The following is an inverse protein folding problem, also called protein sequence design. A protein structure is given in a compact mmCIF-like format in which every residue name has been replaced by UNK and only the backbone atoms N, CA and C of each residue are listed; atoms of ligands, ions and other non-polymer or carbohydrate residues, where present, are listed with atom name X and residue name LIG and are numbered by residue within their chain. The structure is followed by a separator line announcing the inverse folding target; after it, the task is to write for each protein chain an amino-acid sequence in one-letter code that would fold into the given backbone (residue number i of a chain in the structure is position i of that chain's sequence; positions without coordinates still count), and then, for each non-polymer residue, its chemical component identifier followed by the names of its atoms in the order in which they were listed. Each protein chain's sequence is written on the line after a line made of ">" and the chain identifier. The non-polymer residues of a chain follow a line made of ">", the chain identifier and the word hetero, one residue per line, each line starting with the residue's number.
data_IF_797783689743
#
_entry.id   IF_797783689743
#
_cell.length_a   1.000
_cell.length_b   1.000
_cell.length_c   1.000
_cell.angle_alpha   90.00
_cell.angle_beta   90.00
_cell.angle_gamma   90.00
#
_symmetry.space_group_name_H-M   'P 1'
#
loop_
_entity.id
_entity.type
_entity.pdbx_description
1 polymer ?
#
# COMPACT_ATOMS: atom_id res chain seq x y z
N UNK A 1 2.01 -16.19 -8.64
CA UNK A 1 2.34 -17.69 -7.78
C UNK A 1 3.68 -17.75 -7.80
N UNK A 2 4.19 -18.43 -9.07
CA UNK A 2 5.59 -18.77 -9.34
C UNK A 2 6.43 -17.83 -9.60
N UNK A 3 6.22 -16.61 -9.44
CA UNK A 3 7.48 -15.30 -9.64
C UNK A 3 7.57 -14.74 -8.55
N UNK A 4 6.56 -14.35 -7.40
CA UNK A 4 7.11 -14.01 -6.12
C UNK A 4 6.41 -15.34 -5.39
N UNK A 5 6.87 -15.89 -4.52
CA UNK A 5 6.43 -16.38 -3.56
C UNK A 5 6.14 -15.62 -2.06
N UNK A 6 4.84 -16.87 -1.16
CA UNK A 6 4.68 -16.26 0.07
C UNK A 6 3.59 -14.87 0.10
N UNK A 7 2.62 -14.81 -0.98
CA UNK A 7 1.91 -13.37 -1.00
C UNK A 7 0.72 -13.72 -0.09
N UNK A 8 0.48 -13.40 0.63
CA UNK A 8 -0.50 -13.03 2.08
C UNK A 8 -1.49 -11.96 1.36
N UNK A 9 -2.56 -12.33 1.30
CA UNK A 9 -3.75 -11.44 0.77
C UNK A 9 -4.21 -11.16 2.13
N UNK A 10 -5.32 -9.57 1.80
CA UNK A 10 -5.85 -9.14 2.72
C UNK A 10 -7.00 -8.43 2.34
N UNK A 11 -8.11 -8.56 3.05
CA UNK A 11 -9.33 -7.89 2.32
C UNK A 11 -9.80 -6.72 3.56
N UNK A 12 -9.62 -5.74 2.99
CA UNK A 12 -9.32 -4.21 3.45
C UNK A 12 -10.74 -3.41 4.26
N UNK A 13 -11.93 -3.57 2.88
CA UNK A 13 -13.20 -3.12 2.88
C UNK A 13 -14.28 -4.30 2.11
N UNK A 14 -15.49 -4.55 2.71
CA UNK A 14 -16.24 -5.30 2.15
C UNK A 14 -17.84 -3.90 2.20
N UNK A 15 -18.33 -3.25 0.98
CA UNK A 15 -19.14 -2.41 1.06
C UNK A 15 -20.47 -2.72 0.36
N UNK A 16 -21.49 -2.78 0.76
CA UNK A 16 -22.38 -3.29 0.27
C UNK A 16 -23.19 -1.86 -0.63
N UNK A 17 -23.53 -2.01 -1.99
CA UNK A 17 -23.94 -0.93 -3.17
C UNK A 17 -25.20 -0.90 -3.51
N UNK A 18 -25.84 -0.06 -3.24
CA UNK A 18 -27.21 -0.43 -3.65
C UNK A 18 -27.82 1.03 -4.89
N UNK A 19 -28.57 0.34 -5.61
CA UNK A 19 -29.08 1.29 -6.61
C UNK A 19 -30.37 1.04 -6.81
N UNK A 20 -31.51 2.03 -6.83
CA UNK A 20 -32.94 2.01 -7.51
C UNK A 20 -32.51 1.87 -8.96
N UNK A 21 -33.77 1.23 -9.29
CA UNK A 21 -33.79 1.21 -10.66
C UNK A 21 -35.34 0.93 -11.28
N UNK A 22 -36.25 1.23 -12.42
CA UNK A 22 -37.38 0.97 -12.29
C UNK A 22 -38.16 -0.09 -11.89
N UNK A 23 -37.14 -1.22 -12.25
CA UNK A 23 -37.43 -2.58 -11.75
C UNK A 23 -37.58 -2.92 -10.13
N UNK A 24 -36.64 -1.88 -9.67
CA UNK A 24 -36.96 -2.55 -7.83
C UNK A 24 -35.26 -2.14 -8.29
N UNK A 25 -34.55 -2.60 -6.54
CA UNK A 25 -33.33 -2.39 -5.83
C UNK A 25 -32.55 -3.10 -6.48
N UNK A 26 -31.38 -2.92 -6.95
CA UNK A 26 -30.14 -3.84 -7.16
C UNK A 26 -28.95 -3.74 -6.60
N UNK A 27 -28.92 -4.74 -5.42
CA UNK A 27 -27.56 -4.55 -4.96
C UNK A 27 -26.49 -5.25 -5.53
N UNK A 28 -25.03 -4.50 -5.11
CA UNK A 28 -23.43 -5.00 -5.42
C UNK A 28 -22.52 -4.82 -4.34
N UNK A 29 -21.97 -5.88 -4.76
CA UNK A 29 -21.23 -5.73 -3.24
C UNK A 29 -19.10 -4.97 -3.86
N UNK A 30 -18.94 -4.45 -3.13
CA UNK A 30 -17.53 -3.75 -3.38
C UNK A 30 -16.29 -3.62 -2.60
N UNK A 31 -15.21 -4.48 -3.15
CA UNK A 31 -14.25 -5.56 -2.27
C UNK A 31 -13.32 -4.46 -2.31
N UNK A 32 -12.44 -4.51 -1.38
CA UNK A 32 -11.08 -3.80 -1.60
C UNK A 32 -9.66 -4.74 -0.72
N UNK A 33 -9.03 -5.19 -1.72
CA UNK A 33 -8.38 -5.95 -0.99
C UNK A 33 -6.95 -5.93 -1.61
N UNK A 34 -5.95 -6.24 -0.72
CA UNK A 34 -4.48 -5.67 -0.87
C UNK A 34 -3.62 -7.30 -0.42
N UNK A 35 -2.47 -7.25 -1.14
CA UNK A 35 -1.63 -8.48 -1.69
C UNK A 35 -0.58 -8.10 -1.17
N UNK A 36 0.54 -8.94 -0.23
CA UNK A 36 2.57 -8.66 -0.74
C UNK A 36 3.04 -9.74 -0.10
N UNK A 37 4.06 -9.79 0.17
CA UNK A 37 4.84 -10.72 0.62
C UNK A 37 5.64 -10.13 1.46
N UNK A 38 5.49 -8.98 2.04
CA UNK A 38 5.89 -8.23 3.34
C UNK A 38 7.38 -8.12 2.85
N UNK A 39 8.39 -8.14 1.68
CA UNK A 39 9.43 -8.02 1.62
C UNK A 39 9.64 -7.51 -0.16
N UNK A 40 8.48 -6.35 0.17
CA UNK A 40 8.89 -5.52 -0.91
C UNK A 40 7.98 -5.38 -1.98
N UNK A 41 7.09 -6.56 -2.28
CA UNK A 41 5.97 -6.00 -2.93
C UNK A 41 4.70 -5.74 -2.50
N UNK A 42 3.84 -5.18 -3.32
CA UNK A 42 2.52 -4.76 -2.66
C UNK A 42 1.58 -4.57 -4.31
N UNK A 43 0.11 -5.05 -3.88
CA UNK A 43 -0.86 -4.83 -4.91
C UNK A 43 -2.08 -4.51 -4.27
N UNK A 44 -2.97 -3.61 -4.97
CA UNK A 44 -4.24 -3.30 -4.66
C UNK A 44 -4.91 -3.21 -5.31
N UNK A 45 -6.29 -3.94 -5.11
CA UNK A 45 -7.34 -3.94 -6.30
C UNK A 45 -8.28 -3.61 -5.61
N UNK A 46 -9.52 -2.91 -6.30
CA UNK A 46 -10.84 -3.04 -6.13
C UNK A 46 -11.91 -3.60 -6.92
N UNK A 47 -12.48 -4.08 -7.05
CA UNK A 47 -13.52 -5.37 -7.44
C UNK A 47 -15.22 -4.94 -7.05
N UNK A 48 -15.98 -5.50 -8.14
CA UNK A 48 -17.44 -4.69 -8.09
C UNK A 48 -17.92 -6.32 -8.26
N UNK A 49 -18.98 -7.26 -7.41
CA UNK A 49 -19.51 -8.24 -7.99
C UNK A 49 -21.28 -8.49 -7.28
N UNK A 50 -21.88 -9.32 -7.24
CA UNK A 50 -22.93 -9.62 -7.17
C UNK A 50 -22.79 -10.23 -6.15
N UNK A 51 -21.95 -10.64 -5.73
CA UNK A 51 -22.13 -11.99 -4.60
C UNK A 51 -20.51 -12.02 -3.72
N UNK A 52 -20.40 -11.67 -2.33
CA UNK A 52 -19.49 -11.47 -2.09
C UNK A 52 -18.04 -12.28 -2.32
N UNK A 53 -18.17 -13.41 -2.24
CA UNK A 53 -17.58 -14.68 -1.89
C UNK A 53 -16.68 -14.83 -3.26
N UNK A 54 -17.22 -15.01 -4.59
CA UNK A 54 -16.89 -14.53 -6.22
C UNK A 54 -16.08 -13.43 -6.15
N UNK A 55 -16.61 -12.38 -5.64
CA UNK A 55 -15.72 -10.84 -5.87
C UNK A 55 -14.69 -10.12 -4.98
N UNK A 56 -14.35 -11.22 -3.90
CA UNK A 56 -12.90 -11.15 -2.92
C UNK A 56 -12.19 -11.76 -4.18
N UNK A 57 -12.19 -13.49 -4.49
CA UNK A 57 -11.85 -13.94 -5.34
C UNK A 57 -11.08 -13.22 -6.86
N UNK A 58 -12.32 -12.97 -7.32
CA UNK A 58 -11.76 -11.55 -8.41
C UNK A 58 -11.09 -10.72 -8.05
N UNK A 59 -10.70 -10.16 -6.59
CA UNK A 59 -10.28 -8.86 -6.01
C UNK A 59 -8.55 -9.04 -6.07
N UNK A 60 -8.59 -10.06 -5.12
CA UNK A 60 -7.49 -11.10 -5.01
C UNK A 60 -6.72 -10.88 -6.30
N UNK A 61 -7.21 -11.94 -7.39
CA UNK A 61 -6.14 -12.01 -8.80
C UNK A 61 -6.06 -10.77 -9.37
N UNK A 62 -6.67 -9.67 -9.50
CA UNK A 62 -6.65 -7.94 -10.13
C UNK A 62 -5.45 -7.86 -9.01
N UNK A 63 -5.66 -8.05 -7.34
CA UNK A 63 -4.27 -7.81 -6.69
C UNK A 63 -2.54 -8.04 -7.29
N UNK A 64 -3.21 -9.51 -7.53
CA UNK A 64 -2.20 -10.21 -8.10
C UNK A 64 -0.96 -9.53 -8.99
N UNK A 65 -2.37 -9.14 -10.27
CA UNK A 65 -2.18 -8.35 -11.24
C UNK A 65 -1.72 -7.27 -11.14
N UNK A 66 -1.41 -6.82 -10.28
CA UNK A 66 -1.16 -4.82 -10.06
C UNK A 66 -0.29 -4.64 -8.68
N UNK A 67 0.73 -5.86 -8.72
CA UNK A 67 1.98 -5.68 -7.98
C UNK A 67 3.07 -4.47 -8.43
N UNK A 68 3.78 -4.16 -7.54
CA UNK A 68 4.31 -2.85 -7.87
C UNK A 68 5.16 -3.38 -6.67
N UNK A 69 6.86 -3.20 -7.22
CA UNK A 69 8.23 -3.52 -6.04
C UNK A 69 8.02 -1.83 -5.32
N UNK A 70 8.36 -2.26 -3.75
CA UNK A 70 8.73 -1.55 -3.05
C UNK A 70 9.98 -0.60 -2.46
N UNK A 71 10.27 0.17 -2.94
CA UNK A 71 11.70 0.89 -2.65
C UNK A 71 11.56 1.13 -0.78
N UNK A 72 12.48 0.21 -0.07
CA UNK A 72 12.50 0.54 1.59
C UNK A 72 13.91 0.91 1.44
N UNK A 73 14.44 1.54 2.83
CA UNK A 73 15.31 2.12 2.63
C UNK A 73 15.23 3.21 4.31
N UNK A 74 16.48 3.77 5.01
CA UNK A 74 16.39 4.22 6.27
C UNK A 74 16.64 5.52 5.81
N UNK A 75 15.52 6.43 5.67
CA UNK A 75 15.74 7.76 5.48
C UNK A 75 15.96 8.74 6.67
N UNK A 76 15.48 8.28 7.81
CA UNK A 76 15.80 9.05 8.91
C UNK A 76 17.90 8.61 9.33
N UNK A 77 18.24 9.85 9.84
CA UNK A 77 19.25 10.27 10.04
C UNK A 77 19.35 9.69 11.51
N UNK A 78 18.58 9.39 12.53
CA UNK A 78 18.63 8.27 13.30
C UNK A 78 18.90 6.78 13.05
N UNK A 79 18.29 6.64 11.80
CA UNK A 79 18.30 5.15 11.22
C UNK A 79 20.13 4.63 11.30
N UNK A 80 19.97 3.47 12.06
CA UNK A 80 21.42 3.03 12.25
C UNK A 80 21.99 2.72 11.05
N UNK A 81 22.93 1.65 10.72
CA UNK A 81 23.08 0.84 10.03
C UNK A 81 22.79 -0.33 9.84
N UNK A 82 21.35 -0.80 8.90
CA UNK A 82 20.59 -1.73 9.22
C UNK A 82 19.96 -1.83 7.74
N UNK A 83 18.78 -3.14 7.06
CA UNK A 83 18.32 -2.80 6.23
C UNK A 83 17.21 -1.97 6.28
N UNK A 84 16.93 -1.32 5.26
CA UNK A 84 15.83 -0.19 5.33
C UNK A 84 14.76 -1.07 5.67
N UNK A 85 13.90 -0.45 6.97
CA UNK A 85 12.81 -0.91 7.19
C UNK A 85 11.40 0.28 7.23
N UNK A 86 11.94 1.47 6.47
CA UNK A 86 11.47 2.63 6.57
C UNK A 86 11.28 3.28 4.62
N UNK A 87 10.50 4.62 4.95
CA UNK A 87 10.87 5.38 3.52
C UNK A 87 12.02 5.74 3.61
N UNK A 88 12.46 5.84 2.30
CA UNK A 88 13.71 6.22 1.97
C UNK A 88 13.60 7.79 1.65
N UNK A 89 12.64 8.68 1.30
CA UNK A 89 12.32 10.12 1.41
C UNK A 89 10.96 10.45 2.15
N UNK A 90 10.80 11.64 1.89
CA UNK A 90 9.14 11.94 2.26
C UNK A 90 8.48 11.94 0.75
N UNK A 91 7.35 11.18 0.95
CA UNK A 91 6.47 11.21 -0.46
C UNK A 91 4.95 11.27 -0.02
N UNK A 92 4.81 11.68 -1.34
CA UNK A 92 2.92 12.01 -0.94
C UNK A 92 2.22 11.35 -2.06
N UNK A 93 1.18 10.72 -1.55
CA UNK A 93 0.58 10.00 -2.71
C UNK A 93 -1.11 10.86 -2.46
N UNK A 94 -1.87 11.36 -3.90
CA UNK A 94 -3.27 11.73 -3.62
C UNK A 94 -4.33 10.18 -3.88
N UNK A 95 -5.32 10.44 -3.25
CA UNK A 95 -6.38 9.78 -4.48
C UNK A 95 -8.04 10.30 -3.24
N UNK A 96 -8.52 10.87 -4.79
CA UNK A 96 -9.49 11.88 -4.63
C UNK A 96 -9.50 13.47 -3.99
N UNK A 97 -9.39 13.57 -2.52
CA UNK A 97 -9.79 14.39 -1.57
C UNK A 97 -8.39 13.87 -0.53
N UNK A 98 -8.38 12.66 -0.49
CA UNK A 98 -7.57 12.38 0.60
C UNK A 98 -6.07 12.52 -0.02
N UNK A 99 -5.03 12.95 0.94
CA UNK A 99 -3.98 12.95 0.75
C UNK A 99 -3.30 12.34 1.71
N UNK A 100 -2.01 11.61 1.70
CA UNK A 100 -1.05 10.58 2.72
C UNK A 100 0.12 11.06 1.87
N UNK A 101 0.92 11.46 3.50
CA UNK A 101 2.76 11.64 3.14
C UNK A 101 3.00 10.98 4.17
N UNK A 102 4.09 10.43 3.18
CA UNK A 102 5.02 9.23 4.24
C UNK A 102 5.64 9.72 4.49
N UNK A 103 6.80 9.99 5.46
CA UNK A 103 7.59 10.15 5.99
C UNK A 103 9.23 9.15 6.77
N UNK A 104 9.98 8.97 6.62
CA UNK A 104 10.91 8.27 7.06
C UNK A 104 10.75 8.42 8.64
N UNK A 105 10.99 7.22 9.37
CA UNK A 105 10.86 7.33 10.53
C UNK A 105 12.50 6.50 11.11
N UNK A 106 12.85 6.95 12.03
CA UNK A 106 13.83 5.80 12.68
C UNK A 106 13.56 4.59 13.56
N UNK A 107 13.91 3.78 13.98
CA UNK A 107 13.92 2.23 13.85
C UNK A 107 12.90 1.74 15.33
N UNK A 108 12.65 0.95 14.97
CA UNK A 108 11.08 0.94 16.07
C UNK A 108 10.42 1.84 16.56
N UNK A 109 9.82 2.62 15.86
CA UNK A 109 9.04 3.83 15.94
C UNK A 109 7.54 3.28 15.50
N UNK A 110 7.60 1.81 15.06
CA UNK A 110 6.59 1.44 14.43
C UNK A 110 5.86 2.21 13.08
N UNK A 111 5.16 1.82 12.39
CA UNK A 111 3.36 2.43 11.70
C UNK A 111 2.73 3.14 12.22
N UNK A 112 3.27 4.88 12.21
CA UNK A 112 2.07 6.18 13.02
C UNK A 112 1.43 5.84 11.45
N UNK A 113 0.20 5.48 11.32
CA UNK A 113 -0.44 5.49 10.09
C UNK A 113 -2.01 5.00 10.90
N UNK A 114 -3.09 5.13 9.73
CA UNK A 114 -4.34 4.61 10.36
C UNK A 114 -4.58 3.41 9.72
N UNK A 115 -5.47 2.94 10.82
CA UNK A 115 -5.33 0.82 10.30
C UNK A 115 -5.04 0.61 8.79
N UNK A 116 -6.06 1.25 7.74
CA UNK A 116 -6.12 0.69 6.48
C UNK A 116 -4.85 0.98 5.72
N UNK A 117 -4.08 2.08 6.03
CA UNK A 117 -2.60 2.66 5.80
C UNK A 117 -1.88 1.58 6.26
N UNK A 118 -2.02 1.25 7.33
CA UNK A 118 -1.08 0.17 8.85
C UNK A 118 -1.06 -1.34 7.76
N UNK A 119 -2.25 -1.34 7.23
CA UNK A 119 -2.40 -3.19 6.81
C UNK A 119 -1.71 -3.05 5.30
N UNK A 120 -1.58 -1.82 4.41
CA UNK A 120 -1.13 -1.58 3.26
C UNK A 120 0.59 -1.54 3.52
N UNK A 121 0.91 -1.14 4.25
CA UNK A 121 2.35 -0.50 4.50
C UNK A 121 2.93 -2.23 5.30
N UNK A 122 2.42 -2.77 5.73
CA UNK A 122 3.07 -4.27 6.81
C UNK A 122 2.87 -5.72 5.40
N UNK A 123 2.00 -5.05 4.20
CA UNK A 123 1.97 -6.22 3.10
C UNK A 123 3.15 -5.60 2.06
N UNK A 124 3.70 -4.24 2.44
CA UNK A 124 4.51 -3.85 1.45
C UNK A 124 6.15 -4.03 2.20
N UNK A 125 6.02 -4.77 3.80
CA UNK A 125 7.05 -5.21 4.28
C UNK A 125 8.20 -3.86 4.82
N UNK A 126 7.46 -2.35 5.29
CA UNK A 126 7.67 -1.61 5.92
C UNK A 126 7.30 -1.42 7.64
N UNK A 127 8.11 -1.55 8.20
CA UNK A 127 8.00 -1.61 9.71
C UNK A 127 7.83 -0.28 10.53
N UNK A 128 8.43 0.53 9.78
CA UNK A 128 8.84 2.50 10.40
C UNK A 128 8.18 3.72 9.90
N UNK A 129 7.14 3.93 9.98
CA UNK A 129 6.88 4.93 9.33
C UNK A 129 6.31 6.00 10.26
N UNK A 130 6.23 7.63 9.76
CA UNK A 130 5.65 8.58 10.21
C UNK A 130 4.73 8.85 9.29
N UNK A 131 3.33 9.44 9.35
CA UNK A 131 2.56 9.57 8.45
C UNK A 131 1.61 10.98 8.95
N UNK A 132 1.97 12.16 7.53
CA UNK A 132 0.63 13.03 7.31
C UNK A 132 -0.29 13.25 7.11
N UNK A 133 -1.55 13.28 6.88
CA UNK A 133 -3.16 12.65 6.23
C UNK A 133 -3.67 13.86 6.36
N UNK A 134 -4.51 14.30 5.11
CA UNK A 134 -5.07 15.79 4.97
C UNK A 134 -7.07 15.15 3.88
N UNK A 135 -7.14 15.84 3.89
CA UNK A 135 -9.14 15.83 3.23
C UNK A 135 -9.38 14.43 3.97
N UNK A 136 -10.31 13.60 2.99
CA UNK A 136 -11.22 12.97 3.67
C UNK A 136 -11.38 11.36 3.85
N UNK A 137 -10.06 11.17 5.01
CA UNK A 137 -9.47 9.98 5.40
C UNK A 137 -10.10 9.33 5.99
N UNK A 138 -11.73 9.58 6.27
CA UNK A 138 -12.72 8.74 6.61
C UNK A 138 -12.88 7.13 5.58
N UNK A 139 -12.64 7.72 4.29
CA UNK A 139 -13.23 6.93 3.25
C UNK A 139 -11.96 6.08 2.96
N UNK A 140 -12.16 4.53 3.68
CA UNK A 140 -10.93 3.44 3.41
C UNK A 140 -10.59 3.70 2.20
N UNK A 141 -11.32 3.19 1.11
CA UNK A 141 -10.90 3.06 -0.50
C UNK A 141 -10.06 4.31 -0.77
N UNK A 142 -10.34 5.44 -0.70
CA UNK A 142 -9.15 6.80 -0.82
C UNK A 142 -8.06 6.38 -0.26
N UNK A 143 -8.17 6.38 1.20
CA UNK A 143 -6.73 5.97 1.89
C UNK A 143 -6.20 5.20 1.76
N UNK A 144 -6.66 3.94 1.34
CA UNK A 144 -5.85 2.61 0.86
C UNK A 144 -4.94 2.98 -0.63
N UNK A 145 -5.80 3.67 -1.28
CA UNK A 145 -4.91 3.95 -3.04
C UNK A 145 -4.59 4.56 -2.68
N UNK A 146 -4.68 6.14 -1.51
CA UNK A 146 -3.71 7.41 -1.48
C UNK A 146 -2.52 6.72 -0.98
N UNK A 147 -2.02 5.50 -0.23
CA UNK A 147 -0.91 5.26 0.70
C UNK A 147 -0.37 4.15 -0.46
N UNK A 148 -1.01 3.47 -1.26
CA UNK A 148 -0.30 3.20 -2.56
C UNK A 148 -0.04 3.83 -3.89
N UNK A 149 -0.81 4.71 -3.61
CA UNK A 149 -0.05 5.73 -4.77
C UNK A 149 1.17 6.72 -4.24
N UNK A 150 1.50 6.92 -3.05
CA UNK A 150 2.65 7.30 -2.52
C UNK A 150 4.00 6.01 -2.88
N UNK A 151 3.53 4.69 -2.40
CA UNK A 151 4.16 4.13 -3.10
C UNK A 151 4.44 3.96 -4.03
N UNK A 152 3.96 3.88 -4.97
CA UNK A 152 4.29 3.87 -6.40
C UNK A 152 5.15 5.01 -6.87
N UNK A 153 4.65 6.39 -6.23
CA UNK A 153 5.68 7.63 -6.34
C UNK A 153 6.84 7.64 -6.17
N UNK A 154 7.12 6.89 -5.09
CA UNK A 154 8.30 6.39 -4.29
C UNK A 154 9.35 5.79 -5.62
N UNK A 155 8.46 4.78 -6.15
CA UNK A 155 9.62 4.06 -7.09
C UNK A 155 10.12 4.74 -8.51
N UNK A 156 9.13 5.88 -8.75
CA UNK A 156 9.17 6.67 -10.13
C UNK A 156 10.49 8.13 -9.67
N UNK A 157 11.07 8.14 -8.63
CA UNK A 157 11.87 8.94 -7.91
C UNK A 157 12.97 8.35 -8.03
N UNK A 158 13.84 8.80 -8.67
CA UNK A 158 15.41 8.76 -9.25
C UNK A 158 16.44 9.21 -8.52
N UNK A 159 16.90 8.28 -7.52
CA UNK A 159 17.88 8.22 -6.90
C UNK A 159 19.37 8.14 -6.89
N UNK A 160 20.20 9.03 -7.03
CA UNK A 160 21.66 8.40 -7.06
C UNK A 160 22.64 7.35 -6.40
N UNK A 161 23.23 6.97 -6.94
CA UNK A 161 23.89 5.38 -6.60
C UNK A 161 24.69 5.66 -4.95
N UNK A 162 25.47 7.25 -5.05
CA UNK A 162 25.60 7.83 -3.57
C UNK A 162 24.89 7.39 -2.48
N UNK A 163 23.26 8.18 -3.06
CA UNK A 163 21.81 7.83 -2.20
C UNK A 163 21.68 6.63 -1.85
N UNK A 164 21.89 5.72 -2.80
CA UNK A 164 21.38 4.30 -2.73
C UNK A 164 21.91 3.60 -1.42
N UNK A 165 23.33 4.13 -2.13
CA UNK A 165 24.47 3.00 -0.19
C UNK A 165 24.11 3.68 1.07
N UNK A 166 24.39 5.07 0.77
CA UNK A 166 24.02 6.01 2.34
C UNK A 166 22.68 5.45 2.96
N UNK A 167 21.28 5.39 2.15
CA UNK A 167 20.16 4.95 2.88
C UNK A 167 19.61 3.70 2.49
N UNK A 168 20.94 2.70 2.55
CA UNK A 168 20.12 1.28 1.97
C UNK A 168 19.14 0.97 1.66
N UNK A 169 18.88 1.36 0.01
CA UNK A 169 18.13 1.33 -0.34
C UNK A 169 17.77 -0.22 -1.01
N UNK A 170 16.82 -0.87 -0.98
CA UNK A 170 16.36 -2.12 -1.19
C UNK A 170 15.30 -2.15 -1.74
N UNK A 171 14.81 -2.93 -3.13
CA UNK A 171 14.00 -2.34 -4.17
C UNK A 171 13.50 -3.81 -4.53
N UNK A 172 12.34 -4.41 -3.63
CA UNK A 172 11.14 -5.56 -3.84
C UNK A 172 12.73 -6.59 -3.20
N UNK A 173 12.59 -7.99 -3.79
CA UNK A 173 13.08 -8.83 -2.75
C UNK A 173 15.10 -8.78 -2.95
N UNK A 174 15.44 -7.58 -3.49
CA UNK A 174 17.13 -7.02 -3.83
C UNK A 174 17.40 -6.20 -3.28
N UNK A 175 18.55 -5.63 -3.17
CA UNK A 175 19.66 -4.68 -2.86
C UNK A 175 19.52 -4.33 -4.26
N UNK A 176 19.42 -3.39 -4.50
CA UNK A 176 19.53 -2.27 -5.80
C UNK A 176 20.93 -1.58 -5.79
#
# INVERSE_FOLDING_TARGET
>A
DALIPNLEEDVLAVNMIQRMTDSGRRVRFNVLCVVGNQDGYVGLAICKGKEVASTIQKAITKAKMSLVPVMRGNGSWESGQGPGKSVPIKVTGRSGSTRVTLMPAPAGKGLVIGDTGRRVLNKAGITDVWSSTSGQTRTTINFAQATFNALKQLNMTRIGDRDKQRLHITQGEGSV
#
